data_IF_235957926415
#
_entry.id   IF_235957926415
#
_cell.length_a   1.000
_cell.length_b   1.000
_cell.length_c   1.000
_cell.angle_alpha   90.00
_cell.angle_beta   90.00
_cell.angle_gamma   90.00
#
_symmetry.space_group_name_H-M   'P 1'
#
loop_
_entity.id
_entity.type
_entity.pdbx_description
1 polymer ?
#
# COMPACT_ATOMS: atom_id res chain seq x y z
N UNK A 1 -15.87 -8.10 -17.39
CA UNK A 1 -16.84 -6.79 -17.15
C UNK A 1 -16.20 -6.12 -15.82
N UNK A 2 -15.34 -5.47 -15.52
CA UNK A 2 -15.28 -5.36 -14.53
C UNK A 2 -16.19 -3.62 -14.06
N UNK A 3 -16.53 -3.64 -12.82
CA UNK A 3 -17.14 -2.33 -12.89
C UNK A 3 -16.24 -1.62 -12.30
N UNK A 4 -16.23 -0.54 -12.96
CA UNK A 4 -16.25 0.80 -12.09
C UNK A 4 -16.79 0.73 -10.62
N UNK A 5 -15.48 1.57 -9.57
CA UNK A 5 -16.49 1.95 -8.62
C UNK A 5 -16.48 3.28 -8.31
N UNK A 6 -17.04 4.36 -8.04
CA UNK A 6 -16.88 5.34 -7.71
C UNK A 6 -16.08 5.88 -6.07
N UNK A 7 -15.38 6.46 -5.97
CA UNK A 7 -14.60 6.76 -4.70
C UNK A 7 -14.73 8.18 -3.97
N UNK A 8 -15.30 8.52 -3.28
CA UNK A 8 -15.92 9.98 -2.81
C UNK A 8 -15.20 10.34 -1.46
N UNK A 9 -14.12 10.93 -1.16
CA UNK A 9 -14.01 11.24 0.07
C UNK A 9 -13.86 12.91 0.63
N UNK A 10 -13.84 13.19 1.94
CA UNK A 10 -13.82 14.51 2.01
C UNK A 10 -12.60 14.33 2.84
N UNK A 11 -11.84 15.71 2.60
CA UNK A 11 -10.75 16.23 2.76
C UNK A 11 -10.56 17.81 3.10
N UNK A 12 -9.56 18.05 4.43
CA UNK A 12 -9.28 19.52 4.22
C UNK A 12 -8.95 20.16 3.37
N UNK A 13 -9.98 21.63 2.59
CA UNK A 13 -9.64 22.17 1.42
C UNK A 13 -7.97 22.63 0.87
N UNK A 14 -7.10 23.25 2.36
CA UNK A 14 -5.97 23.06 1.47
C UNK A 14 -5.05 22.11 1.29
N UNK A 15 -5.35 20.97 2.34
CA UNK A 15 -4.99 19.51 1.63
C UNK A 15 -5.19 19.55 0.17
N UNK A 16 -6.43 19.14 -0.42
CA UNK A 16 -6.63 19.48 -1.60
C UNK A 16 -6.35 20.16 -2.75
N UNK A 17 -5.84 21.83 -2.02
CA UNK A 17 -5.67 22.35 -3.25
C UNK A 17 -4.47 22.30 -3.73
N UNK A 18 -3.08 21.79 -2.01
CA UNK A 18 -1.80 21.60 -2.50
C UNK A 18 -1.57 20.19 -3.19
N UNK A 19 -2.54 19.14 -3.03
CA UNK A 19 -2.53 18.38 -3.61
C UNK A 19 -2.58 18.52 -5.84
N UNK A 20 -3.72 19.08 -5.65
CA UNK A 20 -3.83 19.56 -7.46
C UNK A 20 -2.95 20.58 -7.70
N UNK A 21 -1.91 21.33 -6.53
CA UNK A 21 -1.09 22.32 -7.59
C UNK A 21 -0.07 21.17 -7.59
N UNK A 22 0.64 20.15 -6.77
CA UNK A 22 1.44 19.29 -6.84
C UNK A 22 1.11 18.26 -8.15
N UNK A 23 -0.08 18.23 -8.36
CA UNK A 23 -0.64 16.91 -10.05
C UNK A 23 -0.63 17.98 -11.09
N UNK A 24 -0.44 18.85 -11.11
CA UNK A 24 -0.59 20.15 -12.06
C UNK A 24 1.11 20.52 -12.29
N UNK A 25 1.62 20.89 -11.41
CA UNK A 25 2.94 20.90 -11.28
C UNK A 25 3.68 19.63 -12.18
N UNK A 26 2.85 18.49 -12.13
CA UNK A 26 3.89 17.05 -12.65
C UNK A 26 3.14 16.69 -13.55
N UNK A 27 2.08 17.77 -14.13
CA UNK A 27 1.86 17.05 -15.59
C UNK A 27 0.91 15.93 -15.33
N UNK A 28 0.13 15.51 -14.27
CA UNK A 28 -0.88 14.22 -13.92
C UNK A 28 -1.94 14.56 -13.62
N UNK A 29 -3.11 13.90 -13.97
CA UNK A 29 -4.76 13.72 -14.02
C UNK A 29 -4.45 13.36 -12.04
N UNK A 30 -5.15 14.08 -11.13
CA UNK A 30 -5.16 13.55 -9.88
C UNK A 30 -5.50 12.46 -9.69
N UNK A 31 -6.91 11.81 -10.53
CA UNK A 31 -7.09 10.37 -10.42
C UNK A 31 -6.13 9.28 -11.06
N UNK A 32 -5.37 9.70 -11.63
CA UNK A 32 -3.97 8.76 -11.85
C UNK A 32 -3.36 8.49 -10.68
N UNK A 33 -3.17 9.93 -10.40
CA UNK A 33 -2.27 9.90 -8.68
C UNK A 33 -2.97 8.82 -7.67
N UNK A 34 -3.90 9.03 -6.93
CA UNK A 34 -4.69 8.26 -6.42
C UNK A 34 -4.83 6.90 -6.54
N UNK A 35 -4.79 6.81 -7.89
CA UNK A 35 -4.76 5.02 -8.16
C UNK A 35 -3.14 4.49 -7.77
N UNK A 36 -2.69 5.38 -8.41
CA UNK A 36 -0.78 4.38 -7.81
C UNK A 36 -0.65 4.52 -6.63
N UNK A 37 -0.97 5.88 -5.78
CA UNK A 37 -0.88 5.81 -4.46
C UNK A 37 -1.48 4.77 -3.62
N UNK A 38 -2.97 4.48 -4.13
CA UNK A 38 -3.86 3.26 -3.59
C UNK A 38 -2.64 2.22 -3.93
N UNK A 39 -2.56 1.72 -4.79
CA UNK A 39 -1.61 0.33 -5.37
C UNK A 39 -0.53 0.51 -4.75
N UNK A 40 0.22 1.81 -4.16
CA UNK A 40 1.72 1.34 -3.72
C UNK A 40 1.38 1.03 -1.96
N UNK A 41 0.23 1.27 -1.93
CA UNK A 41 -0.32 1.66 0.05
C UNK A 41 -0.45 0.19 0.01
N UNK A 42 -1.52 -0.45 -0.74
CA UNK A 42 -2.12 -1.88 -0.89
C UNK A 42 -0.61 -2.81 -1.00
N UNK A 43 0.56 -2.92 -1.71
CA UNK A 43 1.74 -3.26 -2.20
C UNK A 43 2.85 -2.98 -0.58
N UNK A 44 2.30 -1.97 0.08
CA UNK A 44 3.05 -2.18 1.46
C UNK A 44 2.40 -2.67 2.30
N UNK A 45 1.21 -2.36 2.60
CA UNK A 45 0.37 -3.52 3.92
C UNK A 45 0.75 -4.39 2.91
N UNK A 46 0.66 -5.08 2.34
CA UNK A 46 0.43 -6.86 2.03
C UNK A 46 2.12 -7.38 2.32
N UNK A 47 3.04 -6.48 1.95
CA UNK A 47 4.43 -6.91 2.38
C UNK A 47 4.65 -6.94 3.61
N UNK A 48 4.18 -5.65 4.22
CA UNK A 48 4.19 -5.94 5.85
C UNK A 48 3.65 -7.10 6.20
N UNK A 49 1.83 -7.53 6.00
CA UNK A 49 1.56 -8.56 6.36
C UNK A 49 2.49 -10.45 5.42
N UNK A 50 2.78 -10.39 4.53
CA UNK A 50 3.40 -11.09 4.16
C UNK A 50 5.19 -11.37 4.73
N UNK A 51 5.57 -10.28 5.42
CA UNK A 51 6.67 -10.54 6.34
C UNK A 51 6.62 -11.07 7.71
N UNK A 52 5.36 -10.41 7.90
CA UNK A 52 4.50 -11.67 9.30
C UNK A 52 4.34 -13.13 8.99
N UNK A 53 4.27 -13.32 7.83
CA UNK A 53 4.21 -15.33 7.49
C UNK A 53 5.71 -15.65 7.20
N UNK A 54 7.04 -15.11 6.97
CA UNK A 54 7.73 -15.45 7.02
C UNK A 54 8.78 -15.02 8.54
N UNK A 55 7.76 -14.72 9.00
CA UNK A 55 8.59 -14.75 10.59
C UNK A 55 8.79 -16.41 10.62
N UNK A 56 10.54 -17.19 10.27
CA UNK A 56 10.28 -18.25 10.70
C UNK A 56 10.50 -18.77 11.76
N UNK A 57 9.94 -19.23 12.46
CA UNK A 57 9.76 -19.47 13.91
C UNK A 57 11.40 -20.37 13.73
N UNK A 58 11.76 -20.19 15.31
CA UNK A 58 13.08 -20.81 14.81
C UNK A 58 12.86 -22.54 15.49
N UNK A 59 13.30 -22.82 14.27
CA UNK A 59 13.60 -24.28 13.72
C UNK A 59 14.73 -24.73 15.20
N UNK A 60 13.42 -25.25 16.11
CA UNK A 60 14.63 -26.03 17.02
C UNK A 60 15.12 -27.24 16.49
N UNK A 61 16.18 -27.17 16.45
CA UNK A 61 17.37 -27.78 16.20
C UNK A 61 16.69 -29.09 16.75
N UNK A 62 16.44 -30.32 15.88
CA UNK A 62 15.88 -31.90 16.74
C UNK A 62 17.48 -32.28 17.02
N UNK A 63 18.25 -31.94 18.65
CA UNK A 63 19.02 -32.84 18.40
C UNK A 63 19.16 -34.57 18.85
N UNK A 64 18.84 -34.99 17.71
CA UNK A 64 18.94 -36.43 17.68
C UNK A 64 20.56 -36.67 17.61
N UNK A 65 20.53 -36.77 19.38
CA UNK A 65 21.65 -37.27 20.18
C UNK A 65 21.62 -38.34 20.31
N UNK A 66 21.55 -39.80 20.40
CA UNK A 66 21.37 -41.04 21.11
C UNK A 66 22.59 -40.43 22.48
N UNK A 67 22.28 -41.20 23.46
CA UNK A 67 22.78 -42.29 24.11
C UNK A 67 21.75 -43.01 25.10
#
# INVERSE_FOLDING_TARGET
MHKSSNYRIRVEPELHQEFLDACRFEDRPAAQVIREFMRAYIRKSRAGRQADLFVAEPIERYESGEK
#
